data_IF_089055962651
#
_entry.id   IF_089055962651
#
_cell.length_a   1.000
_cell.length_b   1.000
_cell.length_c   1.000
_cell.angle_alpha   90.00
_cell.angle_beta   90.00
_cell.angle_gamma   90.00
#
_symmetry.space_group_name_H-M   'P 1'
#
loop_
_entity.id
_entity.type
_entity.pdbx_description
1 polymer ?
#
# COMPACT_ATOMS: atom_id res chain seq x y z
N UNK A 1 33.08 2.16 -41.98
CA UNK A 1 33.78 2.17 -40.80
C UNK A 1 32.29 3.44 -39.43
N UNK A 2 31.66 2.37 -39.10
CA UNK A 2 30.86 3.05 -38.07
C UNK A 2 31.18 2.53 -36.99
N UNK A 3 31.98 1.44 -36.42
CA UNK A 3 32.19 1.17 -35.22
C UNK A 3 33.41 2.21 -33.95
N UNK A 4 33.99 3.06 -35.18
CA UNK A 4 35.12 3.72 -34.04
C UNK A 4 34.32 4.90 -33.53
N UNK A 5 33.49 5.83 -34.07
CA UNK A 5 32.37 6.51 -34.35
C UNK A 5 31.91 6.87 -32.49
N UNK A 6 30.81 5.48 -32.37
CA UNK A 6 30.13 4.90 -31.19
C UNK A 6 31.20 4.66 -30.11
N UNK A 7 32.35 3.97 -30.01
CA UNK A 7 33.11 3.74 -29.89
C UNK A 7 33.65 5.34 -29.02
N UNK A 8 34.33 6.18 -29.88
CA UNK A 8 34.30 7.50 -28.97
C UNK A 8 33.95 8.26 -28.03
N UNK A 9 32.45 8.00 -28.54
CA UNK A 9 31.33 8.98 -27.88
C UNK A 9 31.55 7.75 -26.28
N UNK A 10 31.09 6.81 -26.35
CA UNK A 10 31.09 6.04 -25.61
C UNK A 10 32.49 6.01 -24.50
N UNK A 11 33.38 5.93 -25.29
CA UNK A 11 34.93 6.55 -24.29
C UNK A 11 34.97 7.55 -23.71
N UNK A 12 34.53 8.83 -24.74
CA UNK A 12 34.20 9.95 -23.76
C UNK A 12 33.44 10.82 -22.80
N UNK A 13 32.37 9.39 -23.05
CA UNK A 13 31.08 9.20 -21.70
C UNK A 13 32.01 8.53 -20.25
N UNK A 14 32.41 7.79 -20.42
CA UNK A 14 33.00 7.03 -19.83
C UNK A 14 34.55 7.41 -19.06
N UNK A 15 34.97 8.63 -19.80
CA UNK A 15 35.85 9.05 -19.01
C UNK A 15 35.38 10.57 -17.88
N UNK A 16 34.40 11.23 -18.75
CA UNK A 16 33.54 12.04 -17.56
C UNK A 16 33.14 11.45 -16.40
N UNK A 17 32.84 10.10 -16.78
CA UNK A 17 32.03 9.83 -15.82
C UNK A 17 33.41 9.08 -14.87
N UNK A 18 34.13 8.74 -14.92
CA UNK A 18 35.51 8.05 -14.75
C UNK A 18 36.10 9.38 -13.85
N UNK A 19 36.08 10.53 -14.27
CA UNK A 19 36.61 11.77 -13.88
C UNK A 19 36.39 11.94 -12.47
N UNK A 20 34.58 12.12 -13.02
CA UNK A 20 33.60 12.19 -11.68
C UNK A 20 33.54 11.07 -10.25
N UNK A 21 33.41 9.86 -10.59
CA UNK A 21 33.67 9.14 -9.86
C UNK A 21 35.07 9.03 -9.17
N UNK A 22 36.13 8.96 -9.42
CA UNK A 22 37.42 9.45 -8.98
C UNK A 22 37.70 10.48 -8.16
N UNK A 23 37.23 12.12 -8.41
CA UNK A 23 37.02 12.87 -7.47
C UNK A 23 35.71 12.45 -6.23
N UNK A 24 35.15 11.34 -6.53
CA UNK A 24 34.72 11.01 -5.22
C UNK A 24 34.99 9.79 -4.68
N UNK A 25 35.64 8.92 -4.94
CA UNK A 25 36.80 7.43 -4.16
C UNK A 25 37.87 8.66 -3.63
N UNK A 26 38.41 9.95 -3.31
CA UNK A 26 39.26 9.97 -2.79
C UNK A 26 38.84 10.52 -1.39
N UNK A 27 37.91 10.27 -0.71
CA UNK A 27 37.55 10.04 0.47
C UNK A 27 37.01 9.00 0.87
N UNK A 28 37.72 8.08 1.73
CA UNK A 28 38.01 6.75 2.03
C UNK A 28 37.09 7.41 3.73
N UNK A 29 35.94 7.10 3.24
CA UNK A 29 34.66 6.96 4.24
C UNK A 29 33.64 6.22 3.93
N UNK A 30 32.84 5.36 4.46
CA UNK A 30 31.78 4.86 3.93
C UNK A 30 30.42 5.63 3.37
N UNK A 31 29.89 5.43 2.25
CA UNK A 31 28.65 5.62 1.37
C UNK A 31 28.09 6.69 2.42
N UNK A 32 28.38 8.05 2.04
CA UNK A 32 27.57 8.95 2.51
C UNK A 32 26.51 9.47 1.60
N UNK A 33 25.21 8.96 1.53
CA UNK A 33 24.06 9.15 0.74
C UNK A 33 23.98 11.08 0.37
N UNK A 34 24.46 11.91 1.24
CA UNK A 34 24.15 13.38 1.13
C UNK A 34 24.65 14.24 0.08
N UNK A 35 25.38 13.28 -0.93
CA UNK A 35 25.87 14.36 -2.42
C UNK A 35 24.72 14.68 -3.25
N UNK A 36 23.50 14.76 -2.97
CA UNK A 36 22.83 14.91 -4.09
C UNK A 36 22.60 16.54 -4.31
N UNK A 37 22.75 17.56 -2.48
CA UNK A 37 22.47 18.46 -2.96
C UNK A 37 23.78 20.09 -3.81
N UNK A 38 25.17 18.60 -3.85
CA UNK A 38 26.16 19.43 -4.97
C UNK A 38 26.08 19.24 -6.44
N UNK A 39 24.59 18.90 -6.88
CA UNK A 39 24.33 18.71 -8.02
C UNK A 39 24.02 20.42 -8.52
N UNK A 40 24.66 20.83 -9.34
CA UNK A 40 24.58 22.28 -9.61
C UNK A 40 23.67 21.95 -10.85
N UNK A 41 22.54 21.80 -10.80
CA UNK A 41 21.31 21.55 -12.12
C UNK A 41 21.28 22.76 -13.12
N UNK A 42 21.55 23.65 -12.91
CA UNK A 42 21.65 24.88 -13.58
C UNK A 42 22.81 24.65 -14.38
N UNK A 43 24.13 23.88 -14.18
CA UNK A 43 25.37 24.31 -14.66
C UNK A 43 25.24 23.10 -15.79
N UNK A 44 24.62 22.11 -15.41
CA UNK A 44 24.27 20.97 -16.05
C UNK A 44 23.43 20.95 -17.10
N UNK A 45 22.36 21.75 -17.03
CA UNK A 45 21.69 22.27 -17.75
C UNK A 45 21.61 23.57 -19.14
N UNK A 46 22.93 24.20 -18.68
CA UNK A 46 23.72 25.52 -19.38
C UNK A 46 24.40 24.30 -20.05
N UNK A 47 25.37 23.91 -19.67
CA UNK A 47 26.34 22.36 -20.36
C UNK A 47 25.60 21.72 -21.27
N UNK A 48 24.19 20.72 -21.16
CA UNK A 48 23.24 20.32 -21.84
C UNK A 48 22.87 20.56 -23.08
N UNK A 49 22.57 22.03 -22.60
CA UNK A 49 21.86 22.61 -23.70
C UNK A 49 22.61 23.44 -25.30
N UNK A 50 23.18 23.47 -24.33
CA UNK A 50 24.70 24.56 -25.20
C UNK A 50 24.74 23.89 -26.92
N UNK A 51 25.02 22.44 -26.33
CA UNK A 51 25.13 21.55 -27.72
C UNK A 51 24.42 21.61 -28.75
N UNK A 52 23.01 21.74 -28.21
CA UNK A 52 21.45 21.86 -28.84
C UNK A 52 21.58 23.26 -29.48
N UNK A 53 21.50 23.57 -28.72
CA UNK A 53 21.63 25.81 -29.06
C UNK A 53 22.09 26.01 -30.46
N UNK A 54 23.85 25.55 -30.10
CA UNK A 54 25.04 25.54 -31.41
C UNK A 54 24.72 24.73 -32.75
N UNK A 55 24.04 23.44 -32.08
CA UNK A 55 23.61 22.86 -33.54
C UNK A 55 22.25 23.19 -34.27
N UNK A 56 21.42 23.48 -33.54
CA UNK A 56 20.15 24.77 -34.18
C UNK A 56 20.52 26.00 -34.67
N UNK A 57 20.78 26.96 -34.10
CA UNK A 57 21.89 28.01 -34.80
C UNK A 57 22.70 27.83 -36.05
N UNK A 58 23.20 26.74 -36.60
CA UNK A 58 23.60 26.32 -37.00
C UNK A 58 22.85 25.24 -38.17
N UNK A 59 21.44 25.80 -38.15
CA UNK A 59 20.40 24.94 -39.18
C UNK A 59 20.56 23.23 -39.54
N UNK A 60 21.25 22.39 -38.29
CA UNK A 60 21.64 21.11 -38.08
C UNK A 60 20.46 20.76 -37.72
N UNK A 61 19.07 19.98 -37.91
CA UNK A 61 18.37 20.08 -36.94
C UNK A 61 18.49 18.77 -36.59
N UNK A 62 18.19 17.96 -37.50
CA UNK A 62 19.14 16.26 -37.18
C UNK A 62 20.16 15.76 -35.92
N UNK A 63 21.18 17.06 -36.23
CA UNK A 63 22.23 17.08 -35.33
C UNK A 63 21.89 17.27 -33.23
N UNK A 64 20.77 18.71 -33.99
CA UNK A 64 19.65 18.97 -32.70
C UNK A 64 18.92 18.39 -32.23
N UNK A 65 18.37 17.32 -33.02
CA UNK A 65 17.29 16.64 -32.41
C UNK A 65 18.41 15.30 -31.73
N UNK A 66 19.57 14.78 -32.18
CA UNK A 66 20.15 13.81 -31.57
C UNK A 66 21.01 14.25 -30.43
N UNK A 67 21.27 15.66 -29.85
CA UNK A 67 21.81 16.25 -29.04
C UNK A 67 20.45 16.64 -27.65
N UNK A 68 19.24 16.39 -28.14
CA UNK A 68 18.32 17.07 -27.31
C UNK A 68 17.70 15.36 -27.08
N UNK A 69 18.06 14.18 -27.78
CA UNK A 69 17.59 12.94 -27.05
C UNK A 69 18.76 13.11 -25.39
N UNK A 70 20.08 13.17 -25.88
CA UNK A 70 21.08 12.88 -24.97
C UNK A 70 20.71 14.00 -23.48
N UNK A 71 20.20 14.84 -24.20
CA UNK A 71 19.48 15.66 -22.91
C UNK A 71 18.20 15.42 -21.97
N UNK A 72 17.57 14.42 -22.60
CA UNK A 72 16.61 13.96 -21.94
C UNK A 72 16.89 12.71 -21.26
N UNK A 73 17.95 11.71 -22.25
CA UNK A 73 18.15 10.92 -21.21
C UNK A 73 19.11 11.14 -19.97
N UNK A 74 19.77 11.92 -20.06
CA UNK A 74 20.80 12.49 -18.84
C UNK A 74 19.88 13.07 -18.01
N UNK A 75 18.74 14.03 -18.03
CA UNK A 75 17.87 14.07 -17.54
C UNK A 75 17.00 12.61 -16.25
N UNK A 76 16.68 12.25 -17.35
CA UNK A 76 16.12 11.15 -16.62
C UNK A 76 16.40 9.72 -15.65
N UNK A 77 17.99 9.62 -15.71
CA UNK A 77 18.86 9.16 -14.91
C UNK A 77 19.08 10.03 -13.91
N UNK A 78 19.01 11.21 -13.94
CA UNK A 78 19.43 12.05 -12.72
C UNK A 78 18.18 11.93 -12.17
N UNK A 79 17.07 11.89 -12.85
CA UNK A 79 15.79 11.91 -11.46
C UNK A 79 15.35 10.64 -10.83
N UNK A 80 16.05 9.26 -11.17
CA UNK A 80 15.90 8.28 -11.52
C UNK A 80 17.36 7.99 -9.77
N UNK A 81 18.09 8.42 -10.01
CA UNK A 81 19.13 8.56 -8.96
C UNK A 81 18.75 9.29 -7.81
N UNK A 82 17.71 10.36 -8.12
CA UNK A 82 17.66 11.21 -6.86
C UNK A 82 15.84 10.74 -6.40
N UNK A 83 15.42 10.09 -7.00
CA UNK A 83 14.23 9.52 -6.61
C UNK A 83 14.58 7.79 -5.27
N UNK A 84 15.53 7.47 -6.05
CA UNK A 84 16.14 6.52 -4.94
C UNK A 84 16.95 6.78 -3.85
N UNK A 85 17.61 7.71 -4.27
CA UNK A 85 17.98 8.58 -2.80
C UNK A 85 16.45 9.14 -1.86
N UNK A 86 15.64 10.04 -2.32
CA UNK A 86 15.01 10.38 -1.64
C UNK A 86 13.99 9.02 -0.94
N UNK A 87 13.80 8.04 -1.61
CA UNK A 87 13.18 7.04 -1.19
C UNK A 87 13.80 6.35 0.22
N UNK A 88 15.06 6.51 0.15
CA UNK A 88 15.76 5.64 1.45
C UNK A 88 15.69 6.66 2.27
N UNK A 89 16.18 8.05 2.27
CA UNK A 89 15.66 8.80 3.09
C UNK A 89 14.13 8.91 3.60
N UNK A 90 13.20 8.75 2.89
CA UNK A 90 11.61 8.76 3.60
C UNK A 90 11.60 7.35 4.53
N UNK A 91 12.14 6.44 3.91
CA UNK A 91 12.07 5.41 5.03
C UNK A 91 12.85 5.17 5.91
N UNK A 92 13.83 6.25 6.13
CA UNK A 92 14.47 6.27 7.06
C UNK A 92 13.74 7.09 8.19
N UNK A 93 12.92 8.41 7.44
CA UNK A 93 12.13 9.01 8.27
C UNK A 93 10.62 8.17 8.80
N UNK A 94 10.65 7.41 8.32
CA UNK A 94 9.28 6.47 8.33
C UNK A 94 8.30 6.53 7.92
N UNK A 95 8.03 7.27 6.67
CA UNK A 95 6.81 8.48 6.17
C UNK A 95 6.60 7.41 4.98
N UNK A 96 5.66 6.05 4.90
CA UNK A 96 5.69 4.88 4.10
C UNK A 96 4.84 5.66 3.22
N UNK A 97 4.28 7.09 3.08
CA UNK A 97 3.07 7.13 1.82
C UNK A 97 4.16 8.02 1.28
N UNK A 98 5.12 8.76 1.68
CA UNK A 98 5.71 9.46 0.70
C UNK A 98 7.01 8.33 0.14
N UNK A 99 7.42 7.47 0.40
CA UNK A 99 7.97 6.67 -0.31
C UNK A 99 7.21 5.40 -1.22
N UNK A 100 6.25 5.58 -0.94
CA UNK A 100 5.60 4.60 -1.75
C UNK A 100 5.15 5.92 -3.00
N UNK A 101 4.96 6.71 -3.24
CA UNK A 101 4.51 7.70 -4.27
C UNK A 101 6.08 7.86 -5.17
N UNK A 102 7.05 8.27 -4.31
CA UNK A 102 8.21 8.12 -4.94
C UNK A 102 8.78 6.79 -5.49
N UNK A 103 8.23 5.47 -5.12
CA UNK A 103 8.84 4.46 -5.63
C UNK A 103 7.55 4.12 -7.29
N UNK A 104 6.57 4.93 -7.08
CA UNK A 104 5.49 5.07 -8.05
C UNK A 104 6.10 5.77 -9.19
N UNK A 105 6.23 6.66 -8.92
CA UNK A 105 7.38 7.65 -10.12
C UNK A 105 8.30 7.05 -10.22
N UNK A 106 9.30 6.59 -9.95
CA UNK A 106 10.43 5.01 -9.97
C UNK A 106 9.70 4.08 -11.15
N UNK A 107 8.81 3.64 -10.83
CA UNK A 107 8.37 2.84 -11.54
C UNK A 107 7.60 3.38 -12.99
N UNK A 108 6.89 4.30 -13.24
CA UNK A 108 6.45 5.13 -14.46
C UNK A 108 7.30 5.55 -15.60
N UNK A 109 8.89 6.04 -14.71
CA UNK A 109 10.14 6.38 -15.39
C UNK A 109 11.11 5.69 -15.65
N UNK A 110 10.88 4.02 -15.11
CA UNK A 110 11.91 3.38 -14.97
C UNK A 110 11.53 2.01 -14.50
N UNK A 111 10.38 1.44 -15.92
CA UNK A 111 9.71 0.47 -15.51
C UNK A 111 10.28 -1.24 -15.63
N UNK A 112 11.85 -1.09 -15.55
CA UNK A 112 12.29 -2.25 -15.93
C UNK A 112 13.62 -2.38 -14.79
N UNK A 113 13.43 -1.21 -13.82
CA UNK A 113 14.14 -1.27 -12.68
C UNK A 113 13.52 -1.80 -11.56
N UNK A 114 14.36 -2.58 -11.03
CA UNK A 114 13.97 -3.51 -9.95
C UNK A 114 13.34 -2.47 -8.48
N UNK A 115 14.13 -1.93 -7.96
CA UNK A 115 13.98 -0.35 -6.84
C UNK A 115 12.77 -0.04 -6.85
N UNK A 116 11.81 0.49 -8.02
CA UNK A 116 10.41 1.13 -7.51
C UNK A 116 9.50 -0.30 -6.65
N UNK A 117 9.55 -1.41 -8.04
CA UNK A 117 8.80 -2.74 -7.32
C UNK A 117 9.21 -2.93 -5.70
N UNK A 118 10.47 -3.24 -5.77
CA UNK A 118 10.72 -3.86 -4.31
C UNK A 118 10.64 -3.08 -3.61
N UNK A 119 10.53 -1.41 -3.24
CA UNK A 119 9.79 -0.50 -2.58
C UNK A 119 8.75 -0.36 -1.64
N UNK A 120 7.96 -0.36 -2.97
CA UNK A 120 6.08 -0.39 -2.89
C UNK A 120 6.28 -2.03 -2.50
N UNK A 121 6.41 -3.06 -2.86
CA UNK A 121 6.45 -4.57 -2.09
C UNK A 121 6.89 -4.29 -0.49
N UNK A 122 8.01 -3.51 -0.45
CA UNK A 122 8.06 -3.62 1.35
C UNK A 122 7.17 -2.59 1.76
N UNK A 123 6.70 -1.39 1.79
CA UNK A 123 5.69 -0.69 1.62
C UNK A 123 4.94 -1.50 2.12
N UNK A 124 4.06 -2.13 0.93
CA UNK A 124 2.55 -3.24 1.42
C UNK A 124 2.89 -4.26 2.29
N UNK A 125 3.69 -4.67 2.28
CA UNK A 125 4.47 -6.27 3.45
C UNK A 125 4.04 -5.62 4.61
N UNK A 126 4.76 -4.27 4.65
CA UNK A 126 4.65 -3.38 6.22
C UNK A 126 3.32 -3.20 6.79
N UNK A 127 2.39 -2.69 5.82
CA UNK A 127 1.12 -2.41 5.92
C UNK A 127 0.15 -3.34 5.72
N UNK A 128 0.69 -4.93 5.68
CA UNK A 128 -0.21 -5.91 6.00
C UNK A 128 -1.00 -5.99 4.89
N UNK A 129 -0.73 -5.46 3.60
CA UNK A 129 -1.31 -5.73 2.51
C UNK A 129 -1.01 -6.82 1.50
N UNK A 130 -0.98 -7.93 1.67
CA UNK A 130 -0.29 -8.95 1.34
C UNK A 130 -0.67 -8.98 -0.04
N UNK A 131 -1.92 -8.80 -0.30
CA UNK A 131 -2.35 -8.94 -1.64
C UNK A 131 -1.79 -8.33 -2.68
N UNK A 132 -1.46 -6.82 -2.57
CA UNK A 132 -1.07 -5.89 -2.76
C UNK A 132 0.20 -5.80 -3.12
N UNK A 133 1.06 -6.62 -2.10
CA UNK A 133 2.65 -6.87 -2.49
C UNK A 133 2.27 -8.43 -3.54
N UNK A 134 1.61 -9.33 -3.91
CA UNK A 134 1.52 -10.27 -4.87
C UNK A 134 1.36 -9.00 -6.09
N UNK A 135 0.69 -8.01 -5.80
CA UNK A 135 0.80 -7.50 -7.14
C UNK A 135 1.94 -7.06 -7.73
N UNK A 136 2.37 -6.08 -7.37
CA UNK A 136 3.35 -5.39 -7.60
C UNK A 136 4.96 -6.30 -7.59
N UNK A 137 4.85 -7.60 -6.96
CA UNK A 137 6.68 -8.11 -7.41
C UNK A 137 5.39 -8.54 -8.34
N UNK A 138 4.30 -9.36 -8.90
CA UNK A 138 4.39 -9.94 -10.19
C UNK A 138 4.34 -8.99 -10.97
N UNK A 139 3.79 -8.15 -11.16
CA UNK A 139 3.92 -7.01 -12.38
C UNK A 139 5.79 -7.22 -12.05
N UNK A 140 6.68 -6.58 -11.36
CA UNK A 140 7.78 -6.58 -11.20
C UNK A 140 8.36 -7.50 -11.99
N UNK A 141 8.30 -8.42 -11.71
CA UNK A 141 8.97 -9.83 -12.51
C UNK A 141 8.35 -10.23 -13.74
N UNK A 142 7.46 -9.68 -14.55
CA UNK A 142 6.91 -9.43 -15.60
C UNK A 142 7.75 -7.89 -16.91
N UNK A 143 8.15 -7.29 -15.58
CA UNK A 143 8.54 -5.71 -16.55
C UNK A 143 10.48 -6.14 -16.33
N UNK A 144 10.84 -6.45 -15.64
CA UNK A 144 12.32 -6.52 -15.32
C UNK A 144 13.02 -7.87 -15.71
N UNK A 145 14.09 -7.26 -16.18
CA UNK A 145 15.12 -8.36 -16.86
C UNK A 145 15.20 -9.50 -16.07
N UNK A 146 15.54 -10.88 -16.31
CA UNK A 146 15.96 -12.20 -15.12
C UNK A 146 17.02 -11.49 -15.09
N UNK A 147 18.11 -10.70 -15.25
CA UNK A 147 19.74 -10.62 -15.06
C UNK A 147 19.77 -9.48 -14.06
N UNK A 148 18.76 -8.89 -13.77
CA UNK A 148 18.60 -7.43 -12.64
C UNK A 148 18.82 -8.02 -11.08
N UNK A 149 19.37 -7.62 -10.46
CA UNK A 149 20.04 -7.91 -9.71
C UNK A 149 18.99 -8.20 -8.40
N UNK A 150 17.66 -7.45 -8.77
CA UNK A 150 16.44 -7.48 -7.83
C UNK A 150 15.79 -8.30 -7.91
N UNK A 151 15.47 -9.04 -9.34
CA UNK A 151 15.00 -9.81 -9.30
C UNK A 151 14.53 -11.04 -8.51
N UNK A 152 15.51 -11.73 -7.72
CA UNK A 152 15.50 -12.79 -7.17
C UNK A 152 14.60 -12.16 -5.54
N UNK A 153 14.86 -10.97 -5.33
CA UNK A 153 14.28 -10.17 -4.28
C UNK A 153 13.19 -10.38 -4.47
N UNK A 154 12.26 -9.43 -5.90
CA UNK A 154 10.74 -9.43 -6.28
C UNK A 154 10.17 -11.03 -5.95
N UNK A 155 11.45 -11.69 -6.47
CA UNK A 155 10.53 -13.19 -5.70
C UNK A 155 10.34 -13.85 -4.83
N UNK A 156 11.13 -14.10 -4.22
CA UNK A 156 11.52 -13.76 -2.45
C UNK A 156 10.49 -13.27 -1.85
N UNK A 157 9.93 -11.58 -2.32
CA UNK A 157 8.92 -10.99 -1.64
C UNK A 157 7.50 -11.42 -1.72
N UNK A 158 7.28 -12.17 -3.10
CA UNK A 158 5.89 -12.66 -4.02
C UNK A 158 5.92 -13.84 -2.91
N UNK A 159 6.79 -15.04 -3.13
CA UNK A 159 6.77 -16.03 -1.98
C UNK A 159 6.78 -15.68 -0.63
N UNK A 160 6.96 -14.63 -0.15
CA UNK A 160 6.80 -14.39 1.25
C UNK A 160 4.98 -14.09 1.32
N UNK A 161 4.55 -13.12 0.89
CA UNK A 161 3.37 -12.63 0.23
C UNK A 161 2.05 -13.68 0.79
N UNK A 162 2.69 -14.75 -0.37
CA UNK A 162 1.74 -15.56 -0.49
C UNK A 162 1.96 -16.70 0.80
N UNK A 163 2.93 -17.09 0.98
CA UNK A 163 2.68 -18.01 2.25
C UNK A 163 2.25 -16.93 3.34
N UNK A 164 2.35 -16.04 3.52
CA UNK A 164 1.42 -15.63 4.77
C UNK A 164 0.05 -15.08 4.54
N UNK A 165 -0.89 -15.14 3.48
CA UNK A 165 -1.87 -15.05 3.15
C UNK A 165 -2.50 -16.61 3.60
N UNK A 166 -1.63 -17.70 3.32
CA UNK A 166 -2.18 -18.76 3.40
C UNK A 166 -2.31 -18.86 4.71
N UNK A 167 -1.70 -18.28 6.19
CA UNK A 167 -1.48 -18.04 7.22
C UNK A 167 -2.94 -17.74 8.00
N UNK A 168 -3.63 -18.29 8.54
CA UNK A 168 -5.36 -18.18 8.94
C UNK A 168 -4.18 -17.66 10.84
N UNK A 169 -4.81 -16.65 10.95
CA UNK A 169 -4.39 -16.22 12.01
C UNK A 169 -5.66 -16.31 12.94
N UNK A 170 -6.54 -16.90 13.81
CA UNK A 170 -7.62 -16.43 14.62
C UNK A 170 -6.58 -15.59 16.33
N UNK A 171 -6.49 -14.39 15.98
CA UNK A 171 -5.69 -13.71 17.01
C UNK A 171 -6.75 -13.75 18.26
N UNK A 172 -7.87 -13.74 17.62
CA UNK A 172 -8.68 -13.47 19.07
C UNK A 172 -9.11 -15.04 20.02
N UNK A 173 -8.40 -15.88 19.62
CA UNK A 173 -7.78 -17.33 19.92
C UNK A 173 -6.81 -17.58 20.81
N UNK A 174 -5.75 -16.39 20.46
CA UNK A 174 -4.46 -16.63 21.28
C UNK A 174 -5.08 -15.25 22.62
N UNK A 175 -5.76 -14.51 22.44
CA UNK A 175 -5.73 -13.68 23.67
C UNK A 175 -6.86 -14.20 24.35
N UNK A 176 -5.95 -13.66 25.98
CA UNK A 176 -6.79 -13.65 26.97
C UNK A 176 -8.43 -13.12 26.71
N UNK A 177 -9.05 -14.07 27.90
CA UNK A 177 -10.59 -13.67 27.75
C UNK A 177 -10.64 -11.93 28.03
N UNK A 178 -10.12 -11.43 28.58
CA UNK A 178 -10.42 -9.90 29.26
C UNK A 178 -10.21 -9.26 28.22
N UNK A 179 -9.08 -9.19 27.45
CA UNK A 179 -8.73 -8.89 26.49
C UNK A 179 -9.61 -8.34 25.53
N UNK A 180 -9.77 -9.95 24.60
CA UNK A 180 -11.29 -10.14 24.06
C UNK A 180 -12.13 -9.28 24.22
N UNK A 181 -12.48 -9.42 25.41
CA UNK A 181 -13.58 -8.90 25.71
C UNK A 181 -13.77 -7.20 25.69
N UNK A 182 -12.54 -6.64 26.28
CA UNK A 182 -12.49 -5.37 26.06
C UNK A 182 -11.74 -4.65 24.79
N UNK A 183 -11.82 -5.15 23.79
CA UNK A 183 -11.81 -4.94 22.04
C UNK A 183 -13.11 -5.27 21.55
N UNK A 184 -13.94 -6.30 22.39
CA UNK A 184 -15.59 -5.88 22.10
C UNK A 184 -16.13 -5.10 21.83
N UNK A 185 -15.78 -4.33 23.57
CA UNK A 185 -16.69 -3.07 23.84
C UNK A 185 -16.40 -1.64 23.16
N UNK A 186 -14.92 -1.80 22.57
CA UNK A 186 -14.64 -0.92 21.31
C UNK A 186 -15.11 -1.12 20.17
N UNK A 187 -16.06 -2.34 19.93
CA UNK A 187 -16.57 -2.76 18.63
C UNK A 187 -17.88 -2.00 17.99
N UNK A 188 -17.85 -0.94 16.91
CA UNK A 188 -19.31 -0.78 16.76
C UNK A 188 -20.12 -1.41 16.77
N UNK A 189 -21.52 -1.26 17.00
CA UNK A 189 -22.59 -2.15 17.10
C UNK A 189 -22.63 -3.01 15.81
N UNK A 190 -22.66 -2.07 14.75
CA UNK A 190 -22.83 -2.31 13.48
C UNK A 190 -21.84 -3.35 12.74
N UNK A 191 -20.93 -3.70 13.25
CA UNK A 191 -20.45 -4.40 12.66
C UNK A 191 -19.77 -5.85 13.81
N UNK A 192 -20.62 -5.79 14.89
CA UNK A 192 -20.61 -6.92 15.84
C UNK A 192 -21.18 -8.30 15.38
N UNK A 193 -22.13 -8.07 14.33
CA UNK A 193 -23.02 -9.30 14.08
C UNK A 193 -21.68 -9.83 12.73
N UNK A 194 -21.45 -9.17 11.67
CA UNK A 194 -20.24 -9.50 10.64
C UNK A 194 -19.08 -10.23 11.32
N UNK A 195 -18.76 -9.86 12.65
CA UNK A 195 -17.39 -10.76 13.32
C UNK A 195 -17.55 -11.55 13.82
N UNK A 196 -18.76 -12.23 14.35
CA UNK A 196 -19.19 -13.64 14.49
C UNK A 196 -19.50 -14.49 13.33
N UNK A 197 -19.36 -13.75 11.99
CA UNK A 197 -19.13 -14.32 10.93
C UNK A 197 -17.33 -15.22 10.86
N UNK A 198 -16.67 -13.83 11.19
CA UNK A 198 -15.08 -14.24 10.85
C UNK A 198 -14.31 -15.59 11.13
N UNK A 199 -14.71 -16.27 12.47
CA UNK A 199 -14.27 -17.57 12.27
C UNK A 199 -15.39 -18.33 13.81
N UNK A 200 -14.88 -19.40 13.90
CA UNK A 200 -16.08 -20.04 15.34
C UNK A 200 -15.51 -19.58 16.19
N UNK A 201 -14.52 -19.12 16.56
CA UNK A 201 -13.51 -18.84 17.63
C UNK A 201 -14.40 -17.06 18.57
N UNK A 202 -14.29 -16.28 17.00
CA UNK A 202 -14.92 -15.49 17.28
C UNK A 202 -16.66 -15.38 17.27
N UNK A 203 -17.04 -16.55 16.91
CA UNK A 203 -18.62 -16.44 17.60
C UNK A 203 -18.36 -16.80 18.76
N UNK A 204 -17.99 -18.13 19.08
CA UNK A 204 -18.19 -18.59 20.39
C UNK A 204 -17.70 -17.75 21.64
N UNK A 205 -16.84 -16.85 21.46
CA UNK A 205 -16.11 -15.69 22.50
C UNK A 205 -17.26 -14.38 22.28
N UNK A 206 -17.63 -14.13 21.16
CA UNK A 206 -18.83 -12.79 21.26
C UNK A 206 -19.85 -13.20 21.45
N UNK A 207 -20.71 -14.38 21.82
CA UNK A 207 -21.44 -14.52 21.96
C UNK A 207 -22.08 -14.80 23.63
N UNK A 208 -20.68 -15.24 24.48
CA UNK A 208 -20.48 -15.72 25.62
C UNK A 208 -20.31 -14.10 26.31
N UNK A 209 -20.28 -13.19 25.76
CA UNK A 209 -20.17 -12.14 26.09
C UNK A 209 -21.39 -11.08 26.29
N UNK A 210 -21.94 -10.72 27.42
CA UNK A 210 -23.28 -10.44 27.22
C UNK A 210 -23.51 -8.74 27.23
N UNK A 211 -22.10 -8.12 27.54
CA UNK A 211 -22.42 -7.00 27.30
C UNK A 211 -22.43 -6.13 26.28
N UNK A 212 -21.85 -6.90 25.42
CA UNK A 212 -22.24 -6.31 23.82
C UNK A 212 -23.50 -6.41 23.20
N UNK A 213 -23.79 -7.21 23.61
CA UNK A 213 -25.25 -7.49 23.10
C UNK A 213 -26.57 -6.71 23.74
N UNK A 214 -26.17 -6.47 25.18
CA UNK A 214 -27.13 -5.75 26.25
C UNK A 214 -27.89 -4.84 25.54
N UNK A 215 -27.37 -3.93 24.39
CA UNK A 215 -28.41 -2.71 23.42
C UNK A 215 -28.20 -3.41 22.03
N UNK A 216 -29.20 -4.22 21.74
CA UNK A 216 -29.59 -4.54 20.55
C UNK A 216 -30.30 -3.54 19.54
N UNK A 217 -29.97 -3.08 18.26
CA UNK A 217 -30.49 -2.70 17.21
C UNK A 217 -31.15 -3.40 16.28
N UNK A 218 -32.63 -3.88 15.68
CA UNK A 218 -32.75 -4.22 14.61
C UNK A 218 -32.90 -3.51 13.37
N UNK A 219 -32.15 -3.57 12.36
CA UNK A 219 -32.46 -2.90 11.08
C UNK A 219 -33.16 -3.67 10.44
N UNK A 220 -33.86 -3.41 9.56
CA UNK A 220 -35.07 -3.74 8.67
C UNK A 220 -34.05 -4.31 7.05
N UNK A 221 -32.88 -4.06 7.09
CA UNK A 221 -32.40 -4.30 5.95
C UNK A 221 -32.13 -5.58 5.87
N UNK A 222 -32.46 -6.12 4.58
CA UNK A 222 -32.63 -7.69 4.61
C UNK A 222 -31.09 -8.59 4.64
N UNK A 223 -30.26 -7.95 5.43
CA UNK A 223 -28.86 -8.87 6.20
C UNK A 223 -28.10 -7.98 6.97
N UNK A 224 -29.04 -7.94 8.28
CA UNK A 224 -28.16 -7.79 9.70
C UNK A 224 -27.57 -9.32 9.91
N UNK A 225 -26.67 -9.89 10.28
CA UNK A 225 -26.03 -10.89 10.44
C UNK A 225 -26.45 -11.03 12.38
N UNK A 226 -26.93 -10.68 12.85
CA UNK A 226 -27.46 -10.09 13.74
C UNK A 226 -28.83 -11.04 14.35
N UNK A 227 -29.47 -10.72 13.66
CA UNK A 227 -30.65 -11.10 13.59
C UNK A 227 -30.48 -12.75 13.74
N UNK A 228 -29.75 -13.55 13.13
CA UNK A 228 -29.71 -15.24 13.08
C UNK A 228 -28.77 -15.46 14.32
N UNK A 229 -28.93 -14.48 15.05
CA UNK A 229 -28.09 -14.66 16.63
C UNK A 229 -28.89 -14.15 17.70
N UNK A 230 -29.88 -13.75 17.05
CA UNK A 230 -31.26 -13.29 18.19
C UNK A 230 -31.75 -14.42 19.62
N UNK A 231 -31.80 -15.62 18.99
CA UNK A 231 -32.25 -16.55 19.95
C UNK A 231 -31.07 -17.67 20.85
N UNK A 232 -29.66 -16.51 20.32
CA UNK A 232 -28.57 -17.08 21.34
C UNK A 232 -27.91 -16.12 22.07
N UNK A 233 -28.41 -14.78 21.75
CA UNK A 233 -28.36 -13.37 22.49
C UNK A 233 -29.40 -12.97 23.11
N UNK A 234 -30.82 -13.45 22.97
CA UNK A 234 -31.91 -12.54 23.38
C UNK A 234 -31.72 -12.46 25.16
N UNK A 235 -31.23 -13.61 25.74
CA UNK A 235 -31.21 -13.17 27.41
C UNK A 235 -30.36 -12.56 27.98
N UNK A 236 -28.95 -12.00 26.77
CA UNK A 236 -28.42 -11.01 27.03
C UNK A 236 -29.04 -9.59 26.80
N UNK A 237 -30.26 -9.83 26.18
CA UNK A 237 -30.49 -8.04 25.78
C UNK A 237 -31.58 -7.30 26.69
N UNK A 238 -31.04 -6.12 27.08
CA UNK A 238 -32.35 -5.44 27.76
C UNK A 238 -32.61 -4.20 27.29
N UNK A 239 -32.00 -3.67 26.60
CA UNK A 239 -32.40 -2.39 25.47
C UNK A 239 -32.73 -3.31 24.13
N UNK A 240 -33.89 -2.94 23.36
CA UNK A 240 -34.08 -3.33 22.08
C UNK A 240 -34.38 -2.32 21.24
N UNK A 241 -33.56 -1.54 20.33
CA UNK A 241 -34.26 -1.00 19.48
C UNK A 241 -34.71 -1.43 17.98
N UNK A 242 -35.51 -0.99 17.70
CA UNK A 242 -36.22 -1.41 16.13
C UNK A 242 -36.09 0.30 15.41
N UNK A 243 -35.62 -0.07 14.40
CA UNK A 243 -35.52 0.89 13.56
C UNK A 243 -36.30 0.57 12.21
N UNK A 244 -37.40 1.40 12.49
CA UNK A 244 -38.83 1.04 11.19
C UNK A 244 -38.42 2.58 9.92
N UNK A 245 -38.05 2.54 8.91
CA UNK A 245 -38.37 3.20 7.74
C UNK A 245 -39.64 2.92 6.97
N UNK A 246 -40.77 2.10 7.35
CA UNK A 246 -41.86 1.57 6.63
C UNK A 246 -42.55 0.82 7.15
N UNK A 247 -44.09 1.03 6.86
CA UNK A 247 -44.81 -0.13 7.03
C UNK A 247 -44.72 -1.57 7.08
N UNK A 248 -44.17 -2.17 5.94
CA UNK A 248 -43.71 -3.23 5.42
C UNK A 248 -42.52 -3.55 6.09
N UNK A 249 -41.73 -2.63 6.63
CA UNK A 249 -40.09 -3.12 7.76
C UNK A 249 -40.38 -2.82 8.75
N UNK A 250 -41.61 -2.59 9.78
CA UNK A 250 -42.19 -2.71 10.88
C UNK A 250 -42.90 -4.23 11.50
N UNK A 251 -43.59 -4.58 10.08
CA UNK A 251 -44.59 -5.83 10.24
C UNK A 251 -43.80 -7.05 10.04
N UNK A 252 -42.06 -7.19 9.49
CA UNK A 252 -40.85 -7.71 8.91
C UNK A 252 -40.51 -7.82 10.39
N UNK A 253 -40.18 -6.69 11.30
CA UNK A 253 -39.55 -6.54 12.96
C UNK A 253 -40.64 -7.30 13.15
N UNK A 254 -41.72 -6.93 13.15
CA UNK A 254 -42.39 -8.00 14.17
C UNK A 254 -42.73 -9.50 13.90
N UNK A 255 -42.82 -9.52 12.74
CA UNK A 255 -43.03 -11.27 12.77
C UNK A 255 -41.02 -11.62 13.27
N UNK A 256 -39.98 -11.01 13.31
CA UNK A 256 -39.10 -11.75 13.54
C UNK A 256 -39.13 -11.50 15.15
N UNK A 257 -39.52 -10.96 15.73
CA UNK A 257 -39.65 -10.37 17.24
C UNK A 257 -40.26 -11.85 17.77
N UNK A 258 -41.04 -12.22 16.68
CA UNK A 258 -41.80 -13.58 17.22
C UNK A 258 -41.02 -14.76 17.11
N UNK A 259 -40.02 -14.44 16.64
CA UNK A 259 -39.00 -16.42 16.69
C UNK A 259 -38.45 -16.33 17.89
N UNK A 260 -38.12 -15.38 18.78
CA UNK A 260 -37.35 -15.19 19.67
C UNK A 260 -37.64 -14.79 21.17
N UNK A 261 -37.91 -15.54 22.54
CA UNK A 261 -38.16 -14.84 23.39
C UNK A 261 -37.17 -13.43 24.16
N UNK A 262 -37.47 -12.68 24.33
CA UNK A 262 -36.86 -11.42 25.10
C UNK A 262 -37.04 -11.99 26.56
N UNK A 263 -36.59 -12.42 27.84
CA UNK A 263 -36.93 -12.53 28.92
C UNK A 263 -36.75 -11.05 30.18
N UNK A 264 -35.11 -10.57 29.25
CA UNK A 264 -34.73 -9.72 30.47
C UNK A 264 -34.80 -8.30 29.79
N UNK A 265 -35.92 -8.00 28.82
CA UNK A 265 -35.66 -6.69 28.20
C UNK A 265 -36.29 -5.59 28.84
N UNK A 266 -35.79 -4.30 29.32
CA UNK A 266 -35.77 -3.44 30.27
C UNK A 266 -36.38 -2.05 29.27
N UNK A 267 -35.90 -1.68 28.16
CA UNK A 267 -36.35 -1.19 27.19
C UNK A 267 -36.80 -1.35 26.18
N UNK A 268 -37.91 -0.67 25.47
CA UNK A 268 -37.84 -1.07 23.97
C UNK A 268 -38.69 -0.33 23.32
N UNK A 269 -37.57 0.64 22.64
CA UNK A 269 -37.58 1.73 21.43
C UNK A 269 -38.26 1.64 20.03
N UNK A 270 -38.83 2.14 19.47
CA UNK A 270 -39.54 2.18 17.72
C UNK A 270 -39.46 3.18 17.63
N UNK A 271 -38.29 3.67 16.59
CA UNK A 271 -37.64 4.59 15.75
C UNK A 271 -39.01 4.32 14.77
N UNK A 272 -39.55 5.19 13.93
CA UNK A 272 -39.94 5.52 12.79
C UNK A 272 -39.47 6.43 11.95
N UNK A 273 -38.52 6.33 10.95
CA UNK A 273 -38.03 7.67 10.51
C UNK A 273 -39.36 8.39 9.28
N UNK A 274 -39.50 9.45 9.80
CA UNK A 274 -40.18 10.59 9.14
C UNK A 274 -39.52 10.29 7.20
#
# INVERSE_FOLDING_TARGET
>A
MPFSQQESVKRKAESTLKRLLKRRLSSTDPIDDTNICSLNVEGVWDQLSSDVKDAYNREHYDEAIEHSNDVIYTLKEMLIKALKLRMNLWQKKGDLGQQLKNAATLIENAPRDSVGYISAAQVYSMRGQQNRVIAITSEGMHNILKTDDGYETLKALYQNANARIAIRIDFLAQLPYDLACTIANYMPRKTRGACVKVSRTWRDRLLHYPKIWRICTIYPVSYDPTFQLLPKITTHIKELSIDCSSQLTFDKCMELLGYADFPNIQKLSVSTSK
#
